data_IF_783902507012
#
_entry.id   IF_783902507012
#
_cell.length_a   1.000
_cell.length_b   1.000
_cell.length_c   1.000
_cell.angle_alpha   90.00
_cell.angle_beta   90.00
_cell.angle_gamma   90.00
#
_symmetry.space_group_name_H-M   'P 1'
#
loop_
_entity.id
_entity.type
_entity.pdbx_description
1 polymer ?
#
# COMPACT_ATOMS: atom_id res chain seq x y z
N UNK A 1 -25.63 -3.38 -12.02
CA UNK A 1 -24.01 -3.96 -12.52
C UNK A 1 -22.96 -3.54 -11.63
N UNK A 2 -22.36 -4.34 -11.56
CA UNK A 2 -20.89 -4.50 -10.23
C UNK A 2 -20.05 -3.67 -10.85
N UNK A 3 -19.59 -3.13 -9.99
CA UNK A 3 -18.22 -1.97 -10.06
C UNK A 3 -17.03 -2.80 -10.14
N UNK A 4 -16.04 -2.66 -10.80
CA UNK A 4 -14.91 -3.26 -11.47
C UNK A 4 -14.26 -2.52 -10.05
N UNK A 5 -12.89 -3.22 -9.51
CA UNK A 5 -12.47 -2.21 -8.34
C UNK A 5 -10.92 -2.54 -8.65
N UNK A 6 -10.55 -1.40 -8.72
CA UNK A 6 -8.31 -1.95 -9.19
C UNK A 6 -7.95 -1.39 -7.50
N UNK A 7 -6.77 -2.65 -7.20
CA UNK A 7 -5.89 -2.37 -5.96
C UNK A 7 -4.24 -2.54 -6.74
N UNK A 8 -4.10 -1.03 -6.29
CA UNK A 8 -2.33 -0.73 -6.68
C UNK A 8 -1.70 -1.32 -5.86
N UNK A 9 -0.93 -1.79 -5.87
CA UNK A 9 0.31 -2.19 -5.05
C UNK A 9 1.54 -2.20 -5.39
N UNK A 10 2.20 -1.36 -4.21
CA UNK A 10 3.69 -0.76 -4.15
C UNK A 10 4.50 -1.93 -4.02
N UNK A 11 4.80 -2.50 -4.67
CA UNK A 11 5.95 -3.91 -4.97
C UNK A 11 7.29 -3.71 -6.10
N UNK A 12 8.52 -4.28 -5.95
CA UNK A 12 9.27 -4.45 -6.89
C UNK A 12 9.90 -6.01 -6.67
N UNK A 13 10.43 -6.55 -7.26
CA UNK A 13 10.67 -8.05 -6.87
C UNK A 13 10.12 -8.61 -6.07
N UNK A 14 9.17 -8.93 -5.66
CA UNK A 14 8.16 -9.56 -4.60
C UNK A 14 7.88 -9.12 -3.67
N UNK A 15 9.10 -8.14 -3.20
CA UNK A 15 8.83 -6.96 -1.61
C UNK A 15 8.48 -5.77 -1.87
N UNK A 16 7.61 -5.12 -1.05
CA UNK A 16 7.47 -3.76 -0.58
C UNK A 16 8.56 -2.76 -1.06
N UNK A 17 8.38 -1.86 -1.74
CA UNK A 17 9.07 -1.00 -2.70
C UNK A 17 9.42 -0.15 -1.46
N UNK A 18 11.34 0.33 -0.94
CA UNK A 18 12.27 1.01 -0.38
C UNK A 18 11.34 2.51 -0.03
N UNK A 19 10.78 2.93 -1.16
CA UNK A 19 9.74 4.39 -1.35
C UNK A 19 8.51 4.61 -1.25
N UNK A 20 8.13 3.35 -1.16
CA UNK A 20 6.13 3.37 -1.15
C UNK A 20 5.86 4.75 -0.42
N UNK A 21 6.41 5.34 0.82
CA UNK A 21 5.79 6.59 1.11
C UNK A 21 5.72 7.29 0.05
N UNK A 22 6.42 8.27 -0.63
CA UNK A 22 7.25 8.96 -1.17
C UNK A 22 6.08 8.88 -2.37
N UNK A 23 5.72 7.17 -3.22
CA UNK A 23 5.02 6.79 -4.04
C UNK A 23 3.65 6.98 -3.90
N UNK A 24 3.29 6.88 -3.13
CA UNK A 24 2.03 7.24 -2.14
C UNK A 24 1.65 8.35 -2.11
N UNK A 25 2.65 9.27 -1.69
CA UNK A 25 2.34 10.74 -1.18
C UNK A 25 2.29 11.40 -2.91
N UNK A 26 3.07 10.85 -3.95
CA UNK A 26 2.86 11.68 -5.38
C UNK A 26 1.77 11.33 -5.83
N UNK A 27 1.06 10.30 -5.46
CA UNK A 27 -0.13 9.54 -6.01
C UNK A 27 -1.20 9.39 -5.20
N UNK A 28 -1.47 10.08 -3.87
CA UNK A 28 -2.81 10.20 -2.85
C UNK A 28 -4.10 10.59 -3.68
N UNK A 29 -3.89 11.47 -4.73
CA UNK A 29 -4.85 12.09 -5.05
C UNK A 29 -5.71 11.60 -6.78
N UNK A 30 -4.97 10.48 -6.94
CA UNK A 30 -5.37 9.35 -7.85
C UNK A 30 -7.23 9.22 -7.85
N UNK A 31 -7.67 8.61 -8.69
CA UNK A 31 -9.05 7.69 -8.42
C UNK A 31 -9.23 6.17 -7.84
N UNK A 32 -7.33 5.76 -7.56
CA UNK A 32 -7.29 4.56 -6.97
C UNK A 32 -8.19 4.28 -5.40
N UNK A 33 -8.82 3.86 -5.33
CA UNK A 33 -9.49 4.01 -3.84
C UNK A 33 -8.72 2.45 -3.15
N UNK A 34 -8.34 1.36 -3.55
CA UNK A 34 -7.51 0.49 -2.70
C UNK A 34 -6.01 0.77 -3.06
N UNK A 35 -5.42 0.49 -2.43
CA UNK A 35 -3.88 0.86 -2.16
C UNK A 35 -3.40 -0.44 -1.16
N UNK A 36 -2.31 -1.00 -1.46
CA UNK A 36 -1.41 -2.34 -0.70
C UNK A 36 -0.35 -2.19 -1.08
N UNK A 37 0.61 -3.00 0.31
CA UNK A 37 1.49 -3.25 0.29
C UNK A 37 1.84 -4.68 0.65
N UNK A 38 3.01 -5.08 0.87
CA UNK A 38 3.31 -6.36 1.53
C UNK A 38 4.08 -6.35 2.66
N UNK A 39 3.89 -7.42 3.74
CA UNK A 39 4.79 -7.00 5.41
C UNK A 39 6.34 -7.41 5.28
N UNK A 40 6.52 -7.59 4.06
CA UNK A 40 7.91 -7.80 3.71
C UNK A 40 8.66 -6.70 2.89
N UNK A 41 9.58 -6.38 2.95
CA UNK A 41 10.72 -5.19 2.27
C UNK A 41 10.49 -3.90 2.95
N UNK A 42 10.14 -3.87 3.82
CA UNK A 42 10.10 -2.80 4.57
C UNK A 42 10.13 -2.76 6.15
N UNK A 43 10.77 -1.95 7.25
CA UNK A 43 11.35 -2.15 8.29
C UNK A 43 9.51 -1.91 9.13
N UNK A 44 8.73 -2.63 10.06
CA UNK A 44 7.48 -2.78 10.60
C UNK A 44 6.79 -1.54 10.95
N UNK A 45 7.68 -0.44 11.61
CA UNK A 45 7.30 0.99 11.88
C UNK A 45 7.10 1.80 10.53
N UNK A 46 7.76 1.40 9.36
CA UNK A 46 7.76 2.08 8.09
C UNK A 46 6.04 1.72 7.66
N UNK A 47 5.88 0.45 7.65
CA UNK A 47 5.00 0.07 6.96
C UNK A 47 3.65 0.30 8.02
N UNK A 48 3.82 0.43 9.46
CA UNK A 48 2.64 1.16 10.20
C UNK A 48 2.37 3.00 9.82
N UNK A 49 3.27 3.40 9.14
CA UNK A 49 3.23 4.83 8.94
C UNK A 49 2.77 4.71 7.67
N UNK A 50 3.52 4.19 6.72
CA UNK A 50 2.72 4.08 5.52
C UNK A 50 0.96 3.64 5.84
N UNK A 51 0.68 2.50 6.25
CA UNK A 51 -0.63 2.12 6.44
C UNK A 51 -1.90 3.51 6.56
N UNK A 52 -0.79 3.87 8.13
CA UNK A 52 -1.99 5.27 8.81
C UNK A 52 -1.79 6.03 7.67
N UNK A 53 -0.83 6.92 6.81
CA UNK A 53 -0.57 7.99 6.44
C UNK A 53 -1.86 7.39 4.87
N UNK A 54 -1.92 6.56 4.39
CA UNK A 54 -2.99 6.27 3.23
C UNK A 54 -4.51 6.14 3.84
N UNK A 55 -4.67 5.36 5.35
CA UNK A 55 -5.80 5.55 5.87
C UNK A 55 -6.12 7.14 5.77
N UNK A 56 -5.26 8.17 6.35
CA UNK A 56 -5.68 9.33 6.71
C UNK A 56 -5.98 9.80 5.40
N UNK A 57 -5.67 9.66 4.31
CA UNK A 57 -5.90 10.21 2.82
C UNK A 57 -7.35 9.26 2.17
N UNK A 58 -8.00 8.79 3.19
CA UNK A 58 -9.57 8.01 2.92
C UNK A 58 -9.00 6.84 2.09
N UNK A 59 -7.83 6.41 1.81
CA UNK A 59 -7.60 5.30 1.20
C UNK A 59 -8.10 3.64 1.68
N UNK A 60 -8.56 2.89 1.15
CA UNK A 60 -8.61 0.96 1.68
C UNK A 60 -7.04 1.09 1.58
N UNK A 61 -6.54 0.87 2.63
CA UNK A 61 -5.60 -0.08 2.66
C UNK A 61 -5.64 -1.58 2.74
N UNK A 62 -4.75 -2.78 2.14
CA UNK A 62 -4.50 -3.89 1.81
C UNK A 62 -3.33 -4.09 2.58
N UNK A 63 -3.37 -5.15 3.29
CA UNK A 63 -1.80 -5.52 3.89
C UNK A 63 -1.87 -7.24 3.28
N UNK A 64 -0.79 -7.45 2.31
CA UNK A 64 -0.38 -8.59 2.00
C UNK A 64 0.11 -9.51 2.89
N UNK A 65 0.08 -10.67 3.32
CA UNK A 65 0.73 -11.14 4.27
C UNK A 65 0.95 -12.26 3.48
N UNK A 66 2.56 -12.54 3.49
CA UNK A 66 3.72 -13.17 2.96
C UNK A 66 4.54 -14.23 3.83
N UNK A 67 4.84 -13.56 4.61
CA UNK A 67 5.88 -14.39 5.40
C UNK A 67 4.61 -14.93 6.92
N UNK A 68 4.69 -16.37 7.00
CA UNK A 68 4.24 -16.91 8.37
C UNK A 68 5.09 -17.78 8.90
N UNK A 69 5.43 -17.16 9.76
CA UNK A 69 6.12 -17.45 11.50
C UNK A 69 5.39 -17.67 12.78
#
# INVERSE_FOLDING_TARGET
>A
MGKSELIVKLTHNDYTVENAHEIFEACKHTKANYWGFKDSGLPKAQMIELFRFMKQHNKTTILEVVEYT
#
